data_IF_106367983995
#
_entry.id   IF_106367983995
#
_cell.length_a   1.000
_cell.length_b   1.000
_cell.length_c   1.000
_cell.angle_alpha   90.00
_cell.angle_beta   90.00
_cell.angle_gamma   90.00
#
_symmetry.space_group_name_H-M   'P 1'
#
loop_
_entity.id
_entity.type
_entity.pdbx_description
1 polymer ?
#
# COMPACT_ATOMS: atom_id res chain seq x y z
N UNK A 1 -7.57 7.75 -13.78
CA UNK A 1 -8.02 7.71 -12.17
C UNK A 1 -6.96 9.22 -12.06
N UNK A 2 -7.75 10.19 -11.75
CA UNK A 2 -7.19 11.54 -11.15
C UNK A 2 -6.66 11.09 -9.97
N UNK A 3 -5.38 11.07 -9.23
CA UNK A 3 -5.10 11.35 -7.63
C UNK A 3 -5.99 12.24 -7.47
N UNK A 4 -6.55 11.06 -5.97
CA UNK A 4 -7.33 12.17 -5.01
C UNK A 4 -6.69 13.17 -4.33
N UNK A 5 -6.94 14.60 -4.48
CA UNK A 5 -6.28 15.50 -3.60
C UNK A 5 -6.40 16.00 -2.62
N UNK A 6 -5.67 16.35 -1.48
CA UNK A 6 -5.93 16.68 -0.30
C UNK A 6 -7.31 17.58 0.19
N UNK A 7 -7.51 18.30 -0.81
CA UNK A 7 -8.20 19.13 -0.30
C UNK A 7 -9.92 18.66 -0.97
N UNK A 8 -10.36 17.38 -1.35
CA UNK A 8 -11.34 16.66 -1.38
C UNK A 8 -12.08 16.33 -0.15
N UNK A 9 -13.55 16.79 -0.25
CA UNK A 9 -14.32 15.92 0.77
C UNK A 9 -14.21 14.45 0.50
N UNK A 10 -14.09 14.12 1.84
CA UNK A 10 -14.24 12.57 2.25
C UNK A 10 -15.56 11.86 1.69
N UNK A 11 -16.68 12.33 2.27
CA UNK A 11 -17.83 12.34 1.85
C UNK A 11 -18.15 12.24 0.40
N UNK A 12 -17.37 12.65 -0.24
CA UNK A 12 -17.40 12.61 -2.13
C UNK A 12 -16.85 11.63 -2.68
N UNK A 13 -15.08 11.47 -2.12
CA UNK A 13 -14.63 10.47 -2.73
C UNK A 13 -15.55 8.97 -3.54
N UNK A 14 -15.15 8.95 -4.23
CA UNK A 14 -15.82 7.73 -4.79
C UNK A 14 -15.47 6.06 -4.45
N UNK A 15 -16.58 5.65 -4.45
CA UNK A 15 -15.75 4.20 -4.12
C UNK A 15 -15.60 3.19 -5.40
N UNK A 16 -14.65 2.91 -5.69
CA UNK A 16 -14.35 2.06 -6.69
C UNK A 16 -14.81 0.32 -6.90
N UNK A 17 -15.29 0.32 -7.59
CA UNK A 17 -15.29 -1.67 -7.42
C UNK A 17 -14.90 -2.47 -8.69
N UNK A 18 -14.07 -3.21 -8.64
CA UNK A 18 -13.13 -3.78 -9.83
C UNK A 18 -13.56 -5.50 -9.46
N UNK A 19 -13.09 -5.48 -10.65
CA UNK A 19 -12.97 -7.38 -11.16
C UNK A 19 -12.13 -7.63 -11.73
N UNK A 20 -11.44 -8.04 -11.07
CA UNK A 20 -9.74 -8.33 -11.43
C UNK A 20 -9.61 -9.60 -11.70
N UNK A 21 -9.38 -9.88 -13.39
CA UNK A 21 -9.37 -11.69 -13.75
C UNK A 21 -7.63 -11.84 -13.99
N UNK A 22 -7.46 -12.85 -13.78
CA UNK A 22 -5.68 -13.40 -14.01
C UNK A 22 -6.24 -14.36 -14.78
N UNK A 23 -5.89 -14.56 -16.13
CA UNK A 23 -6.18 -15.81 -16.81
C UNK A 23 -4.90 -16.93 -16.74
N UNK A 24 -5.58 -17.74 -16.74
CA UNK A 24 -4.29 -18.77 -15.94
C UNK A 24 -3.56 -18.64 -17.30
N UNK A 25 -1.90 -18.84 -16.96
CA UNK A 25 -0.79 -19.34 -17.48
C UNK A 25 -1.06 -21.02 -18.56
N UNK A 26 -0.14 -21.53 -19.08
CA UNK A 26 -0.18 -22.99 -20.09
C UNK A 26 -0.55 -23.70 -18.97
N UNK A 27 -0.68 -23.86 -17.46
CA UNK A 27 -0.53 -25.09 -16.90
C UNK A 27 -0.76 -24.95 -15.32
N UNK A 28 -1.58 -23.87 -15.37
CA UNK A 28 -2.68 -23.50 -14.29
C UNK A 28 -4.07 -23.86 -14.41
N UNK A 29 -4.90 -24.75 -13.75
CA UNK A 29 -6.12 -24.89 -13.23
C UNK A 29 -7.14 -24.03 -12.92
N UNK A 30 -6.80 -23.38 -12.10
CA UNK A 30 -7.58 -22.14 -12.06
C UNK A 30 -7.58 -20.68 -12.07
N UNK A 31 -8.64 -20.46 -12.64
CA UNK A 31 -8.75 -18.66 -12.57
C UNK A 31 -8.96 -17.91 -11.95
N UNK A 32 -7.50 -17.04 -11.70
CA UNK A 32 -8.28 -15.58 -10.28
C UNK A 32 -9.36 -15.04 -10.63
N UNK A 33 -10.80 -14.85 -9.96
CA UNK A 33 -11.65 -13.71 -9.82
C UNK A 33 -11.50 -13.15 -8.98
N UNK A 34 -11.50 -12.27 -8.87
CA UNK A 34 -11.48 -11.27 -7.44
C UNK A 34 -12.67 -10.05 -7.42
N UNK A 35 -13.16 -9.86 -6.86
CA UNK A 35 -13.96 -8.43 -6.81
C UNK A 35 -13.82 -7.79 -5.45
N UNK A 36 -12.86 -6.73 -5.97
CA UNK A 36 -12.65 -5.82 -5.00
C UNK A 36 -13.41 -3.92 -4.70
N UNK A 37 -13.69 -3.99 -3.37
CA UNK A 37 -14.23 -2.69 -3.34
C UNK A 37 -13.10 -1.94 -2.65
N UNK A 38 -12.73 -0.60 -3.14
CA UNK A 38 -12.05 0.10 -2.38
C UNK A 38 -12.45 1.76 -2.41
N UNK A 39 -11.30 2.68 -1.21
CA UNK A 39 -11.89 3.96 -1.47
C UNK A 39 -9.93 4.62 -1.41
N UNK A 40 -9.78 5.40 -2.19
CA UNK A 40 -8.31 6.12 -2.10
C UNK A 40 -8.45 7.05 -1.18
N UNK A 41 -7.54 7.88 -0.40
CA UNK A 41 -7.13 9.16 0.22
C UNK A 41 -5.59 9.10 -0.19
N UNK A 42 -6.13 10.74 -0.03
CA UNK A 42 -4.69 11.82 -0.14
C UNK A 42 -3.64 11.13 0.66
N UNK A 43 -2.32 10.91 0.52
CA UNK A 43 -1.25 10.56 1.05
C UNK A 43 -1.12 11.86 2.44
N UNK A 44 -1.34 13.05 2.51
CA UNK A 44 -1.03 13.94 3.35
C UNK A 44 -2.13 13.43 4.70
N UNK A 45 -3.11 12.73 4.42
CA UNK A 45 -3.34 11.86 5.96
C UNK A 45 -2.48 11.41 6.63
N UNK A 46 -1.30 11.18 6.10
CA UNK A 46 -0.09 10.69 7.04
C UNK A 46 0.40 11.57 8.31
N UNK A 47 0.22 13.31 7.64
CA UNK A 47 1.17 13.78 8.50
C UNK A 47 -0.08 14.59 9.38
N UNK A 48 -1.62 14.34 8.86
CA UNK A 48 -2.39 14.54 9.56
C UNK A 48 -2.85 13.83 10.86
N UNK A 49 -2.63 12.43 10.33
CA UNK A 49 -2.21 11.81 11.84
C UNK A 49 -1.18 11.88 12.94
N UNK A 50 -0.32 12.61 12.02
CA UNK A 50 0.43 12.90 13.68
C UNK A 50 0.10 14.27 13.91
N UNK A 51 -0.39 15.58 13.41
CA UNK A 51 -0.41 16.66 13.83
C UNK A 51 -2.06 16.72 14.89
N UNK A 52 -3.03 15.11 14.76
CA UNK A 52 -4.01 15.52 15.67
C UNK A 52 -5.21 15.82 14.60
N UNK A 53 -5.00 16.62 13.54
CA UNK A 53 -6.01 16.94 12.60
C UNK A 53 -7.54 16.52 13.48
N UNK A 54 -8.53 16.71 13.14
CA UNK A 54 -10.08 16.39 14.01
C UNK A 54 -10.89 16.87 12.50
N UNK A 55 -10.51 17.25 11.61
CA UNK A 55 -11.22 17.48 10.18
C UNK A 55 -12.52 16.60 10.06
N UNK A 56 -13.15 16.61 9.11
CA UNK A 56 -14.21 15.91 8.63
C UNK A 56 -13.78 14.73 7.87
N UNK A 57 -12.49 15.04 7.04
CA UNK A 57 -11.99 14.26 6.48
C UNK A 57 -11.18 13.34 7.08
N UNK A 58 -10.49 13.40 8.10
CA UNK A 58 -9.97 12.39 8.80
C UNK A 58 -11.10 11.31 9.32
N UNK A 59 -12.31 11.70 9.72
CA UNK A 59 -13.42 11.32 10.77
C UNK A 59 -13.75 10.04 9.55
N UNK A 60 -14.03 10.50 8.51
CA UNK A 60 -14.81 9.63 7.29
C UNK A 60 -13.82 8.52 7.05
N UNK A 61 -12.57 8.63 6.92
CA UNK A 61 -11.16 7.86 6.46
C UNK A 61 -10.74 6.77 7.67
N UNK A 62 -11.53 7.49 8.72
CA UNK A 62 -11.20 6.32 9.87
C UNK A 62 -12.18 5.76 9.88
N UNK A 63 -13.70 5.87 9.69
CA UNK A 63 -14.62 5.22 10.27
C UNK A 63 -14.78 3.71 8.54
N UNK A 64 -14.30 5.03 7.33
CA UNK A 64 -13.79 3.93 6.58
C UNK A 64 -13.01 3.01 6.43
N UNK A 65 -12.05 2.72 6.98
CA UNK A 65 -10.71 1.39 7.77
C UNK A 65 -11.43 1.00 8.75
N UNK A 66 -12.17 1.60 9.67
CA UNK A 66 -13.28 0.51 10.53
C UNK A 66 -14.06 -0.67 9.80
N UNK A 67 -14.58 -0.05 8.93
CA UNK A 67 -15.61 -1.28 8.01
C UNK A 67 -15.42 -1.91 7.26
N UNK A 68 -14.04 -1.45 6.62
CA UNK A 68 -13.27 -2.23 5.83
C UNK A 68 -12.75 -3.74 5.92
N UNK A 69 -12.65 -4.55 5.59
CA UNK A 69 -12.22 -5.78 5.43
C UNK A 69 -10.67 -6.01 5.69
N UNK A 70 -10.02 -4.54 5.36
CA UNK A 70 -8.74 -4.73 5.42
C UNK A 70 -7.95 -3.90 5.08
N UNK A 71 -6.46 -3.28 5.47
CA UNK A 71 -6.37 -2.15 5.16
C UNK A 71 -5.15 -2.37 4.38
N UNK A 72 -4.43 -1.55 3.17
CA UNK A 72 -3.70 -1.43 1.80
C UNK A 72 -2.97 -0.26 2.70
N UNK A 73 -1.65 -0.10 2.81
CA UNK A 73 -0.64 0.69 3.93
C UNK A 73 0.18 1.00 2.35
N UNK A 74 -0.09 2.13 1.45
CA UNK A 74 0.95 2.61 0.93
C UNK A 74 1.98 3.81 1.37
N UNK A 75 3.26 2.63 0.97
CA UNK A 75 4.48 3.58 1.68
C UNK A 75 5.06 3.92 0.55
N UNK A 76 6.02 5.32 0.56
CA UNK A 76 7.19 5.60 -0.28
C UNK A 76 8.11 4.67 -0.04
N UNK A 77 8.33 3.49 -0.73
CA UNK A 77 9.68 2.81 -0.50
C UNK A 77 11.05 3.77 -0.92
N UNK A 78 11.33 5.13 -1.15
CA UNK A 78 12.02 5.85 -0.85
C UNK A 78 12.26 6.22 0.01
N UNK A 79 11.29 6.32 0.89
CA UNK A 79 11.41 7.54 1.89
C UNK A 79 12.57 7.21 2.99
N UNK A 80 13.10 8.34 3.53
CA UNK A 80 13.38 8.45 4.88
C UNK A 80 13.23 8.61 6.29
N UNK A 81 11.30 8.95 6.12
CA UNK A 81 10.73 9.40 7.31
C UNK A 81 9.77 7.86 8.22
N UNK A 82 11.18 7.22 8.25
CA UNK A 82 10.42 5.70 8.69
C UNK A 82 9.66 6.23 10.21
N UNK A 83 10.27 7.25 10.99
CA UNK A 83 9.69 7.57 12.30
C UNK A 83 8.24 8.06 12.21
N UNK A 84 7.77 9.09 11.01
CA UNK A 84 6.80 9.75 10.21
C UNK A 84 5.72 8.37 10.29
N UNK A 85 6.17 7.81 9.12
CA UNK A 85 5.16 6.27 9.50
C UNK A 85 4.75 5.66 10.60
N UNK A 86 5.89 5.70 10.88
CA UNK A 86 5.49 4.92 12.49
C UNK A 86 4.30 5.60 13.69
N UNK A 87 4.76 6.97 13.45
CA UNK A 87 4.00 7.43 14.43
C UNK A 87 2.28 7.16 13.88
N UNK A 88 2.31 8.17 12.95
CA UNK A 88 1.07 7.95 12.22
C UNK A 88 0.39 6.69 12.04
N UNK A 89 0.75 5.37 11.69
CA UNK A 89 0.35 4.77 12.17
C UNK A 89 0.22 4.15 13.58
N UNK A 90 1.36 4.56 14.59
CA UNK A 90 0.67 4.40 16.28
C UNK A 90 -0.82 4.93 16.06
N UNK A 91 -0.86 6.35 15.51
CA UNK A 91 -2.21 7.09 15.92
C UNK A 91 -3.71 6.32 15.20
N UNK A 92 -3.31 5.89 14.22
CA UNK A 92 -4.26 5.12 13.20
C UNK A 92 -4.78 3.44 14.17
N UNK A 93 -3.47 2.97 15.19
CA UNK A 93 -4.04 2.51 15.45
C UNK A 93 -4.93 2.51 16.54
N UNK A 94 -4.69 3.44 17.39
CA UNK A 94 -5.56 3.76 18.78
C UNK A 94 -6.90 4.18 18.13
N UNK A 95 -7.02 5.47 17.21
CA UNK A 95 -8.38 5.65 16.61
C UNK A 95 -9.25 4.30 15.81
N UNK A 96 -8.75 3.41 15.20
CA UNK A 96 -9.05 2.17 14.90
C UNK A 96 -9.40 1.25 15.96
N UNK A 97 -8.87 1.11 17.21
CA UNK A 97 -9.38 0.78 18.43
C UNK A 97 -10.34 1.34 19.23
N UNK A 98 -10.61 2.31 19.53
CA UNK A 98 -11.89 3.10 19.70
C UNK A 98 -13.26 2.68 18.99
N UNK A 99 -12.89 2.54 17.53
CA UNK A 99 -14.01 2.41 16.64
C UNK A 99 -14.04 0.55 16.63
N UNK A 100 -13.07 -0.31 16.51
CA UNK A 100 -13.50 -1.79 17.00
C UNK A 100 -13.97 -2.26 18.09
N UNK A 101 -13.93 -1.68 19.31
CA UNK A 101 -14.18 -1.99 20.71
C UNK A 101 -15.92 -1.53 20.31
N UNK A 102 -16.42 -0.25 20.07
CA UNK A 102 -17.80 0.72 19.82
C UNK A 102 -18.54 -0.29 18.83
N UNK A 103 -17.67 -1.45 17.69
CA UNK A 103 -18.29 -2.05 16.72
C UNK A 103 -18.60 -3.93 16.84
N UNK A 104 -17.43 -4.40 18.55
CA UNK A 104 -17.87 -5.40 18.52
C UNK A 104 -17.22 -6.37 17.47
N UNK A 105 -16.38 -5.78 16.88
CA UNK A 105 -15.28 -6.23 15.83
C UNK A 105 -14.35 -7.35 15.69
N UNK A 106 -14.72 -8.79 15.29
CA UNK A 106 -13.56 -9.80 15.46
C UNK A 106 -12.32 -9.44 14.41
N UNK A 107 -11.12 -9.08 14.69
CA UNK A 107 -10.14 -8.13 14.07
C UNK A 107 -8.97 -9.84 13.51
N UNK A 108 -9.39 -11.43 13.90
CA UNK A 108 -9.05 -12.23 13.79
C UNK A 108 -8.08 -12.50 12.18
N UNK A 109 -9.61 -12.16 11.56
CA UNK A 109 -9.57 -12.32 10.21
C UNK A 109 -9.44 -10.91 9.58
N UNK A 110 -9.19 -9.78 9.88
CA UNK A 110 -8.17 -8.23 9.30
C UNK A 110 -6.87 -9.12 8.85
N UNK A 111 -6.67 -8.08 7.72
CA UNK A 111 -5.59 -8.03 7.16
C UNK A 111 -4.82 -6.61 6.43
N UNK A 112 -3.21 -6.23 7.00
CA UNK A 112 -2.73 -5.22 6.63
C UNK A 112 -1.64 -5.42 5.69
N UNK A 113 -1.90 -5.04 4.50
CA UNK A 113 -0.37 -5.15 3.23
C UNK A 113 -0.34 -4.17 3.87
N UNK A 114 1.02 -4.00 4.05
CA UNK A 114 1.98 -2.69 3.95
C UNK A 114 2.87 -2.86 2.37
N UNK A 115 2.17 -1.94 1.45
CA UNK A 115 3.24 -2.03 0.10
C UNK A 115 3.75 -0.90 0.41
N UNK A 116 5.31 -0.81 -0.30
CA UNK A 116 6.44 -0.22 -0.59
C UNK A 116 6.51 -0.21 -2.38
N UNK A 117 6.18 1.24 -2.48
CA UNK A 117 5.86 2.16 -3.59
C UNK A 117 6.79 2.30 -4.16
N UNK A 118 7.15 2.76 -5.69
CA UNK A 118 8.31 2.70 -6.08
C UNK A 118 9.72 2.35 -6.15
N UNK A 119 8.71 0.82 -6.17
CA UNK A 119 9.87 -0.27 -6.35
C UNK A 119 11.12 -0.63 -7.63
N UNK A 120 10.29 0.75 -8.75
CA UNK A 120 11.71 0.58 -9.92
C UNK A 120 12.63 1.07 -8.98
N UNK A 121 12.74 1.89 -8.17
CA UNK A 121 14.00 3.00 -7.76
C UNK A 121 14.68 2.37 -7.70
N UNK A 122 16.20 2.54 -7.91
CA UNK A 122 17.73 1.21 -7.67
C UNK A 122 17.58 1.22 -5.77
N UNK A 123 17.28 2.41 -4.92
CA UNK A 123 17.48 2.21 -3.38
C UNK A 123 16.18 1.25 -3.18
N UNK A 124 15.23 0.60 -3.90
CA UNK A 124 14.34 0.00 -3.45
C UNK A 124 14.43 -1.67 -4.14
N UNK A 125 14.69 -1.56 -5.45
CA UNK A 125 15.23 -2.31 -6.45
C UNK A 125 16.13 -3.40 -6.07
N UNK A 126 17.52 -2.75 -5.57
CA UNK A 126 18.49 -3.52 -5.05
C UNK A 126 18.29 -4.90 -3.99
N UNK A 127 16.69 -4.87 -3.33
CA UNK A 127 16.29 -5.29 -2.06
C UNK A 127 14.75 -6.45 -2.90
N UNK A 128 14.99 -6.18 -3.90
CA UNK A 128 13.54 -6.51 -4.80
C UNK A 128 13.15 -8.08 -4.64
N UNK A 129 14.14 -9.20 -3.94
CA UNK A 129 14.01 -10.46 -3.82
C UNK A 129 14.44 -10.61 -2.23
N UNK A 130 14.60 -9.66 -1.55
CA UNK A 130 14.37 -9.90 0.08
C UNK A 130 13.62 -8.32 0.72
N UNK A 131 12.60 -8.84 0.94
CA UNK A 131 11.59 -7.77 1.43
C UNK A 131 11.89 -7.64 3.08
N UNK A 132 12.37 -8.82 3.91
CA UNK A 132 12.69 -8.97 5.33
C UNK A 132 13.95 -7.81 5.77
N UNK A 133 15.33 -7.85 4.57
CA UNK A 133 15.98 -7.38 4.51
C UNK A 133 15.69 -5.60 4.16
N UNK A 134 15.30 -5.44 3.59
CA UNK A 134 14.38 -4.14 3.37
C UNK A 134 13.86 -3.72 4.52
N UNK A 135 12.83 -4.21 5.34
CA UNK A 135 11.86 -3.45 5.92
C UNK A 135 12.65 -2.88 7.45
N UNK A 136 13.68 -4.90 7.68
CA UNK A 136 14.76 -4.09 8.92
C UNK A 136 15.51 -2.97 8.30
N UNK A 137 16.08 -2.76 7.46
CA UNK A 137 17.11 -1.71 7.52
C UNK A 137 16.37 -0.40 6.97
N UNK A 138 15.72 -0.34 6.41
CA UNK A 138 14.97 1.02 5.77
C UNK A 138 13.66 1.49 6.69
N UNK A 139 12.98 0.43 6.90
CA UNK A 139 11.35 1.09 7.88
C UNK A 139 11.32 0.07 9.23
N UNK A 140 12.25 0.38 10.01
CA UNK A 140 12.63 -0.78 11.16
C UNK A 140 11.12 -0.24 12.55
N UNK A 141 11.15 1.04 12.52
CA UNK A 141 10.16 1.66 13.31
C UNK A 141 8.72 1.22 13.18
N UNK A 142 8.71 1.37 11.75
CA UNK A 142 6.75 1.40 10.92
C UNK A 142 6.65 -0.12 11.07
N UNK A 143 7.53 -1.08 11.07
CA UNK A 143 7.93 -2.57 11.37
C UNK A 143 7.41 -3.25 12.93
N UNK A 144 8.34 -2.38 13.73
CA UNK A 144 7.21 -2.77 14.99
C UNK A 144 6.38 -2.23 15.42
N UNK A 145 6.15 -0.97 14.90
CA UNK A 145 4.29 -0.33 14.94
C UNK A 145 3.23 -1.34 14.56
N UNK A 146 3.81 -1.67 13.64
CA UNK A 146 2.94 -3.23 12.90
C UNK A 146 2.83 -4.24 13.64
N UNK A 147 3.88 -4.31 14.53
CA UNK A 147 4.05 -5.84 15.06
C UNK A 147 3.06 -6.03 16.15
N UNK A 148 2.75 -4.45 16.80
CA UNK A 148 2.35 -4.53 17.97
C UNK A 148 0.60 -4.42 17.19
N UNK A 149 0.33 -4.08 15.99
CA UNK A 149 -0.94 -4.05 15.66
C UNK A 149 -1.66 -5.77 15.64
N UNK A 150 -0.15 -6.13 14.68
CA UNK A 150 -0.75 -8.08 14.72
C UNK A 150 -0.95 -8.65 16.69
N UNK A 151 -0.29 -7.78 17.21
CA UNK A 151 -0.50 -8.44 18.44
C UNK A 151 -1.34 -8.30 19.13
N UNK A 152 -1.86 -6.60 19.40
CA UNK A 152 -3.15 -6.37 19.77
C UNK A 152 -4.72 -6.37 19.11
N UNK A 153 -4.17 -6.73 17.76
CA UNK A 153 -5.64 -7.26 17.37
C UNK A 153 -5.96 -8.84 17.20
N UNK A 154 -4.74 -9.60 16.77
CA UNK A 154 -4.89 -10.81 16.42
C UNK A 154 -4.62 -10.85 14.93
N UNK A 155 -4.37 -9.75 14.02
CA UNK A 155 -4.51 -9.62 12.41
C UNK A 155 -3.26 -10.00 12.15
N UNK A 156 -3.59 -10.38 10.71
CA UNK A 156 -2.33 -10.93 9.88
C UNK A 156 -1.48 -9.51 9.32
N UNK A 157 -0.41 -9.27 9.22
CA UNK A 157 0.44 -8.17 8.77
C UNK A 157 1.47 -8.41 7.26
N UNK A 158 1.35 -8.50 6.24
CA UNK A 158 2.18 -8.35 5.01
C UNK A 158 3.01 -7.38 4.04
N UNK A 159 4.26 -7.78 3.58
CA UNK A 159 4.61 -6.93 2.87
C UNK A 159 5.18 -7.42 1.89
N UNK A 160 5.02 -6.08 0.50
CA UNK A 160 5.18 -6.24 -0.37
C UNK A 160 5.53 -5.05 -1.50
N UNK A 161 6.48 -5.19 -2.45
CA UNK A 161 6.32 -4.51 -3.24
C UNK A 161 5.74 -3.55 -4.82
N UNK A 162 5.47 -2.32 -4.73
CA UNK A 162 4.67 -2.03 -5.74
C UNK A 162 5.52 -0.93 -6.87
N UNK A 163 5.14 -1.25 -7.87
CA UNK A 163 5.72 0.04 -9.24
C UNK A 163 5.02 0.23 -10.12
N UNK A 164 4.19 1.68 -10.11
CA UNK A 164 3.17 2.10 -10.80
C UNK A 164 3.83 2.24 -12.46
N UNK A 165 5.24 2.68 -12.47
CA UNK A 165 6.28 3.14 -13.62
C UNK A 165 6.95 1.66 -14.27
N UNK A 166 6.96 0.89 -13.42
CA UNK A 166 7.71 -0.55 -14.00
C UNK A 166 9.25 -0.06 -14.61
N UNK A 167 10.01 -1.38 -14.94
CA UNK A 167 11.32 -1.27 -15.60
C UNK A 167 10.93 -0.97 -17.08
N UNK A 168 12.06 -1.00 -17.39
CA UNK A 168 12.48 -0.85 -18.99
C UNK A 168 13.85 -1.45 -19.26
N UNK A 169 14.52 -1.60 -20.58
CA UNK A 169 15.47 -2.26 -21.25
C UNK A 169 16.34 -3.41 -20.88
N UNK A 170 17.14 -3.41 -21.35
CA UNK A 170 18.15 -5.10 -20.86
C UNK A 170 19.56 -4.00 -20.93
N UNK A 171 20.20 -4.08 -19.48
CA UNK A 171 19.91 -4.58 -18.31
C UNK A 171 18.16 -3.81 -17.90
N UNK A 172 17.26 -4.34 -16.71
CA UNK A 172 16.25 -3.33 -16.35
C UNK A 172 16.66 -1.50 -15.69
N UNK A 173 16.44 -0.70 -16.06
CA UNK A 173 16.25 0.53 -15.07
C UNK A 173 15.27 0.94 -15.52
N UNK A 174 14.86 1.69 -14.17
CA UNK A 174 13.64 2.46 -14.05
C UNK A 174 12.50 3.25 -15.26
N UNK A 175 11.86 2.89 -15.13
CA UNK A 175 11.26 3.26 -16.82
C UNK A 175 10.24 5.20 -16.40
N UNK A 176 11.33 5.92 -15.63
CA UNK A 176 10.99 7.19 -14.89
C UNK A 176 12.01 8.72 -15.19
N UNK A 177 11.26 9.25 -16.18
CA UNK A 177 11.36 10.34 -16.74
C UNK A 177 11.64 11.34 -14.95
N UNK A 178 12.12 11.54 -14.26
CA UNK A 178 12.21 12.96 -13.10
C UNK A 178 11.97 13.96 -14.21
N UNK A 179 10.97 14.70 -13.35
CA UNK A 179 10.75 16.06 -14.26
C UNK A 179 11.15 17.72 -13.33
N UNK A 180 10.64 17.12 -11.74
CA UNK A 180 10.80 18.08 -10.90
C UNK A 180 11.65 17.15 -9.39
N UNK A 181 12.39 18.10 -8.99
CA UNK A 181 12.19 17.76 -7.35
C UNK A 181 12.18 19.28 -6.16
N UNK A 182 11.87 19.05 -5.35
CA UNK A 182 11.40 20.02 -4.69
C UNK A 182 11.07 19.27 -3.33
N UNK A 183 11.06 20.15 -1.62
CA UNK A 183 10.80 19.47 -0.67
C UNK A 183 8.98 18.92 -0.31
N UNK A 184 8.45 19.14 -1.63
CA UNK A 184 6.89 17.95 -1.35
C UNK A 184 7.91 16.28 -2.38
N UNK A 185 8.56 16.74 -2.60
CA UNK A 185 8.92 14.75 -3.36
C UNK A 185 9.72 15.08 -5.04
N UNK A 186 9.57 13.94 -5.41
CA UNK A 186 9.92 13.92 -6.90
C UNK A 186 9.21 13.11 -7.89
N UNK A 187 8.71 14.47 -8.69
CA UNK A 187 7.54 14.87 -9.92
C UNK A 187 8.25 13.73 -10.77
N UNK A 188 7.49 12.72 -11.22
CA UNK A 188 7.94 11.92 -12.69
C UNK A 188 7.18 11.63 -13.44
N UNK A 189 7.34 11.36 -15.04
CA UNK A 189 6.47 10.28 -15.67
C UNK A 189 7.32 9.55 -16.52
N UNK A 190 6.40 8.33 -17.10
CA UNK A 190 6.63 7.21 -17.62
C UNK A 190 7.82 7.79 -18.51
N UNK A 191 9.02 6.96 -18.98
CA UNK A 191 10.20 7.45 -19.60
C UNK A 191 9.51 6.94 -21.27
N UNK A 192 9.21 5.83 -21.18
CA UNK A 192 8.65 4.93 -22.36
C UNK A 192 7.81 4.21 -22.19
N UNK A 193 6.29 4.57 -22.88
CA UNK A 193 4.75 4.45 -22.52
C UNK A 193 5.28 3.28 -23.56
N UNK A 194 5.70 2.88 -24.52
CA UNK A 194 5.30 2.04 -25.50
C UNK A 194 5.42 0.33 -24.64
N UNK A 195 6.76 0.71 -23.61
CA UNK A 195 7.33 -0.58 -22.23
C UNK A 195 6.32 -0.23 -21.12
N UNK A 196 5.79 0.31 -21.04
CA UNK A 196 4.70 1.13 -19.72
C UNK A 196 4.25 -0.76 -19.12
N UNK A 197 4.98 -1.03 -17.93
CA UNK A 197 4.28 -2.41 -17.18
C UNK A 197 4.42 -2.10 -15.75
N UNK A 198 3.58 -1.46 -15.15
CA UNK A 198 3.96 -1.50 -13.53
C UNK A 198 3.85 -3.18 -13.50
N UNK A 199 3.86 -2.91 -12.07
CA UNK A 199 3.89 -4.47 -11.49
C UNK A 199 3.50 -4.42 -9.88
N UNK A 200 3.29 -5.46 -9.14
CA UNK A 200 3.96 -5.74 -7.26
C UNK A 200 2.14 -5.05 -6.84
N UNK A 201 1.26 -4.70 -7.61
CA UNK A 201 0.06 -4.07 -6.80
C UNK A 201 -1.15 -5.66 -6.85
N UNK A 202 -0.87 -6.52 -7.36
CA UNK A 202 -2.17 -7.75 -7.68
C UNK A 202 -1.48 -8.59 -6.43
N UNK A 203 -0.45 -8.82 -6.41
CA UNK A 203 -0.28 -9.61 -4.58
C UNK A 203 -0.74 -9.55 -3.63
N UNK A 204 -0.49 -8.22 -3.36
CA UNK A 204 -1.40 -7.50 -1.93
C UNK A 204 -2.38 -7.47 -1.78
N UNK A 205 -3.20 -7.34 -3.18
CA UNK A 205 -4.83 -7.23 -3.06
C UNK A 205 -5.58 -8.66 -3.03
N UNK A 206 -4.88 -9.63 -3.63
CA UNK A 206 -5.25 -11.09 -3.61
C UNK A 206 -4.47 -11.73 -1.88
N UNK A 207 -3.84 -11.57 -1.71
CA UNK A 207 -3.72 -11.73 -0.11
C UNK A 207 -4.54 -10.81 0.74
N UNK A 208 -5.06 -10.00 0.51
CA UNK A 208 -6.05 -9.31 1.35
C UNK A 208 -7.30 -10.03 1.38
N UNK A 209 -7.56 -10.55 0.11
CA UNK A 209 -8.68 -10.65 -0.27
C UNK A 209 -8.68 -12.45 0.22
N UNK A 210 -7.69 -13.30 -0.05
CA UNK A 210 -8.06 -15.10 0.55
C UNK A 210 -7.06 -15.38 1.59
N UNK A 211 -6.15 -14.52 2.11
CA UNK A 211 -5.09 -14.57 3.13
C UNK A 211 -4.04 -15.70 2.45
N UNK A 212 -4.12 -15.76 1.04
CA UNK A 212 -2.50 -16.68 0.53
C UNK A 212 -1.61 -15.90 0.30
N UNK A 213 -0.15 -16.24 0.60
CA UNK A 213 0.59 -15.72 -0.04
C UNK A 213 1.00 -16.54 -0.79
N UNK A 214 0.98 -15.92 -2.71
CA UNK A 214 1.27 -16.73 -3.38
C UNK A 214 2.62 -16.00 -4.16
N UNK A 215 3.63 -16.96 -4.09
CA UNK A 215 4.84 -16.49 -4.81
C UNK A 215 5.05 -15.98 -5.85
N UNK A 216 4.40 -16.43 -6.78
CA UNK A 216 4.14 -16.88 -8.60
C UNK A 216 3.36 -14.93 -8.69
N UNK A 217 2.65 -14.37 -7.18
CA UNK A 217 2.27 -12.99 -7.82
C UNK A 217 3.22 -12.00 -7.26
N UNK A 218 3.77 -12.25 -6.78
CA UNK A 218 5.53 -11.55 -5.54
C UNK A 218 6.15 -11.59 -7.13
N UNK A 219 6.60 -11.98 -8.24
CA UNK A 219 7.54 -12.61 -9.15
C UNK A 219 7.10 -10.98 -9.53
N UNK A 220 8.35 -10.15 -9.96
CA UNK A 220 8.44 -9.38 -11.02
C UNK A 220 9.50 -9.71 -11.88
N UNK A 221 8.98 -9.41 -12.75
CA UNK A 221 9.18 -9.64 -14.33
C UNK A 221 10.53 -8.92 -14.65
N UNK A 222 11.08 -9.63 -15.31
CA UNK A 222 12.89 -8.62 -15.11
C UNK A 222 12.56 -8.36 -16.84
#
# INVERSE_FOLDING_TARGET
MAPTRADEDGNTLPRYTLLIERKPALFQKRNIRLQVSFREYAGEIIRDLCGGSSGINMRNYLDDCAISSGLLLLIDGTSREDSLYAQAFARLQLELNERFVSRNKSLKSYRIATVFSKAEQAQVWIHRHDMKKFVNLRFPQTKETLKIWSKTWGCSVNYFFCSSFGMKGNPPSPNVKVQARDSGGTYGVIANPSVWRPFGLFAPIFWLHTGKDDRRLREIEE
#
